data_IF_270085075753
#
_entry.id   IF_270085075753
#
_cell.length_a   1.000
_cell.length_b   1.000
_cell.length_c   1.000
_cell.angle_alpha   90.00
_cell.angle_beta   90.00
_cell.angle_gamma   90.00
#
_symmetry.space_group_name_H-M   'P 1'
#
loop_
_entity.id
_entity.type
_entity.pdbx_description
1 polymer ?
#
# COMPACT_ATOMS: atom_id res chain seq x y z
N UNK A 1 -6.56 -13.37 -18.17
CA UNK A 1 -7.71 -13.25 -17.06
C UNK A 1 -8.75 -14.32 -17.59
N UNK A 2 -9.55 -15.11 -16.55
CA UNK A 2 -10.57 -15.50 -16.92
C UNK A 2 -12.09 -15.00 -16.74
N UNK A 3 -12.93 -15.79 -17.57
CA UNK A 3 -14.44 -15.11 -17.15
C UNK A 3 -14.69 -15.71 -16.16
N UNK A 4 -14.29 -16.65 -15.05
CA UNK A 4 -14.88 -17.14 -13.98
C UNK A 4 -14.22 -16.48 -12.40
N UNK A 5 -14.97 -15.62 -11.71
CA UNK A 5 -14.24 -14.96 -10.51
C UNK A 5 -15.18 -16.30 -9.89
N UNK A 6 -14.02 -16.77 -8.77
CA UNK A 6 -14.18 -17.84 -7.95
C UNK A 6 -14.35 -17.35 -6.47
N UNK A 7 -15.22 -17.75 -5.25
CA UNK A 7 -15.79 -17.23 -4.06
C UNK A 7 -15.49 -18.43 -2.84
N UNK A 8 -15.46 -18.69 -1.62
CA UNK A 8 -15.52 -19.57 -1.02
C UNK A 8 -16.00 -20.01 0.15
N UNK A 9 -17.60 -19.83 0.02
CA UNK A 9 -18.38 -19.75 1.39
C UNK A 9 -18.24 -20.97 2.29
N UNK A 10 -18.74 -21.19 3.41
CA UNK A 10 -18.66 -21.75 4.60
C UNK A 10 -20.41 -22.25 4.58
N UNK A 11 -20.68 -23.35 4.33
CA UNK A 11 -22.04 -23.77 4.22
C UNK A 11 -21.94 -25.36 5.16
N UNK A 12 -22.86 -25.15 6.52
CA UNK A 12 -22.98 -26.12 6.92
C UNK A 12 -21.77 -26.92 7.89
N UNK A 13 -20.80 -25.56 7.89
CA UNK A 13 -19.36 -26.31 8.34
C UNK A 13 -18.21 -26.68 7.44
N UNK A 14 -18.84 -26.71 6.41
CA UNK A 14 -18.00 -27.26 5.08
C UNK A 14 -17.87 -25.60 3.83
N UNK A 15 -16.29 -25.81 3.61
CA UNK A 15 -16.06 -24.83 2.81
C UNK A 15 -16.14 -25.23 1.21
N UNK A 16 -16.96 -24.55 0.47
CA UNK A 16 -16.92 -25.00 -1.36
C UNK A 16 -16.60 -23.95 -1.68
N UNK A 17 -15.58 -24.34 -2.93
CA UNK A 17 -15.61 -23.30 -4.07
C UNK A 17 -16.62 -23.07 -4.91
N UNK A 18 -17.12 -21.76 -5.32
CA UNK A 18 -18.19 -21.30 -5.68
C UNK A 18 -18.11 -20.30 -6.91
N UNK A 19 -18.66 -19.91 -8.15
CA UNK A 19 -18.49 -18.95 -8.96
C UNK A 19 -19.44 -18.00 -8.61
N UNK A 20 -18.52 -17.00 -8.35
CA UNK A 20 -18.88 -15.65 -7.81
C UNK A 20 -19.59 -14.80 -8.63
N UNK A 21 -19.21 -14.97 -10.28
CA UNK A 21 -19.41 -14.10 -11.03
C UNK A 21 -18.79 -14.96 -12.81
N UNK A 22 -19.60 -14.99 -13.62
CA UNK A 22 -19.32 -15.30 -14.88
C UNK A 22 -19.43 -14.16 -15.99
N UNK A 23 -18.34 -13.54 -15.92
CA UNK A 23 -18.12 -12.67 -17.43
C UNK A 23 -18.59 -13.14 -18.44
N UNK A 24 -18.98 -14.33 -19.16
CA UNK A 24 -18.95 -15.01 -20.81
C UNK A 24 -20.62 -15.48 -20.29
N UNK A 25 -21.48 -14.79 -19.39
CA UNK A 25 -22.28 -15.59 -19.21
C UNK A 25 -23.68 -15.26 -20.57
N UNK A 26 -23.45 -13.55 -20.79
CA UNK A 26 -24.25 -13.23 -22.02
C UNK A 26 -23.64 -13.62 -23.47
N UNK A 27 -22.70 -14.03 -23.62
CA UNK A 27 -22.03 -15.14 -24.63
C UNK A 27 -22.56 -16.21 -24.94
N UNK A 28 -23.11 -16.50 -23.45
CA UNK A 28 -23.70 -18.36 -23.69
C UNK A 28 -24.81 -18.44 -23.51
N UNK A 29 -25.65 -17.34 -23.08
CA UNK A 29 -27.44 -17.76 -23.03
C UNK A 29 -27.17 -18.51 -21.48
N UNK A 30 -26.23 -18.42 -20.94
CA UNK A 30 -26.15 -19.41 -19.51
C UNK A 30 -25.52 -18.90 -17.94
N UNK A 31 -25.91 -18.92 -17.36
CA UNK A 31 -25.58 -18.09 -16.11
C UNK A 31 -24.80 -18.87 -14.66
N UNK A 32 -23.65 -19.34 -14.17
CA UNK A 32 -23.20 -20.34 -13.79
C UNK A 32 -22.44 -19.32 -12.47
N UNK A 33 -23.54 -17.93 -12.44
CA UNK A 33 -23.37 -17.75 -10.77
C UNK A 33 -24.21 -18.54 -9.64
N UNK A 34 -23.29 -18.75 -8.73
CA UNK A 34 -23.15 -19.38 -7.93
C UNK A 34 -23.56 -21.17 -7.80
N UNK A 35 -23.23 -21.90 -9.07
CA UNK A 35 -22.51 -23.10 -8.97
C UNK A 35 -21.38 -23.59 -8.00
N UNK A 36 -21.49 -24.60 -7.40
CA UNK A 36 -20.32 -25.13 -6.71
C UNK A 36 -19.69 -25.65 -8.21
N UNK A 37 -18.18 -25.33 -7.23
CA UNK A 37 -17.13 -26.14 -8.42
C UNK A 37 -16.72 -27.26 -7.63
N UNK A 38 -16.66 -28.46 -8.22
CA UNK A 38 -16.37 -29.76 -7.86
C UNK A 38 -15.08 -30.03 -8.34
N UNK A 39 -14.77 -29.86 -9.51
CA UNK A 39 -13.24 -30.09 -10.03
C UNK A 39 -12.71 -28.85 -10.37
N UNK A 40 -11.60 -28.98 -10.71
CA UNK A 40 -10.73 -27.78 -12.02
C UNK A 40 -9.44 -28.95 -12.37
N UNK A 41 -9.34 -29.25 -14.13
CA UNK A 41 -8.66 -29.77 -14.49
C UNK A 41 -8.40 -31.09 -14.09
N UNK A 42 -9.44 -31.78 -13.72
CA UNK A 42 -9.63 -33.09 -13.22
C UNK A 42 -9.33 -33.45 -11.81
N UNK A 43 -8.90 -32.61 -10.88
CA UNK A 43 -8.36 -32.46 -9.77
C UNK A 43 -9.85 -32.29 -8.50
N UNK A 44 -9.62 -32.98 -7.70
CA UNK A 44 -10.80 -31.79 -6.81
C UNK A 44 -10.23 -30.48 -6.60
N UNK A 45 -11.69 -29.50 -6.46
CA UNK A 45 -11.62 -28.57 -6.70
C UNK A 45 -10.81 -27.63 -5.85
N UNK A 46 -11.10 -27.95 -4.73
CA UNK A 46 -10.66 -27.47 -3.37
C UNK A 46 -8.71 -27.58 -3.19
N UNK A 47 -8.60 -28.92 -3.73
CA UNK A 47 -7.19 -29.23 -3.58
C UNK A 47 -6.41 -28.81 -4.51
N UNK A 48 -6.95 -28.70 -5.74
CA UNK A 48 -6.30 -28.02 -6.81
C UNK A 48 -5.76 -26.59 -6.70
N UNK A 49 -6.81 -25.67 -6.04
CA UNK A 49 -6.92 -24.63 -5.90
C UNK A 49 -6.21 -23.80 -4.66
N UNK A 50 -6.33 -25.00 -3.34
CA UNK A 50 -5.25 -24.61 -2.46
C UNK A 50 -3.88 -24.86 -2.43
N UNK A 51 -3.64 -25.81 -3.80
CA UNK A 51 -2.27 -26.47 -4.10
C UNK A 51 -1.58 -25.20 -5.50
N UNK A 52 -2.67 -24.70 -6.12
CA UNK A 52 -2.08 -23.95 -6.75
C UNK A 52 -1.81 -22.55 -5.88
N UNK A 53 -2.45 -21.87 -5.32
CA UNK A 53 -2.20 -20.78 -4.25
C UNK A 53 -1.09 -20.56 -3.70
N UNK A 54 -0.80 -21.76 -3.05
CA UNK A 54 0.48 -22.31 -2.20
C UNK A 54 1.42 -22.11 -3.09
N UNK A 55 1.76 -22.41 -4.78
CA UNK A 55 2.86 -22.68 -5.56
C UNK A 55 2.96 -21.29 -5.83
N UNK A 56 1.73 -20.64 -6.99
CA UNK A 56 1.26 -19.23 -7.55
C UNK A 56 1.64 -18.06 -6.67
N UNK A 57 1.52 -17.70 -5.27
CA UNK A 57 1.00 -16.97 -4.89
C UNK A 57 2.04 -16.92 -3.67
N UNK A 58 3.00 -15.52 -3.83
CA UNK A 58 4.07 -15.32 -3.04
C UNK A 58 3.68 -14.57 -1.79
N UNK A 59 2.98 -13.66 -2.16
CA UNK A 59 2.22 -12.40 -1.02
C UNK A 59 2.46 -12.52 0.91
N UNK A 60 1.97 -14.24 1.00
CA UNK A 60 2.17 -14.45 2.53
C UNK A 60 2.60 -15.90 2.71
N UNK A 61 2.89 -16.25 3.76
CA UNK A 61 4.02 -17.56 3.98
C UNK A 61 2.68 -18.68 4.61
N UNK A 62 1.39 -17.64 5.10
CA UNK A 62 0.24 -18.14 5.51
C UNK A 62 -1.14 -19.10 4.57
N UNK A 63 -1.01 -20.31 4.49
CA UNK A 63 -2.01 -20.74 3.47
C UNK A 63 -3.16 -20.10 3.05
N UNK A 64 -3.93 -19.92 4.34
CA UNK A 64 -4.88 -19.19 4.32
C UNK A 64 -5.12 -17.79 3.58
N UNK A 65 -3.94 -17.34 4.20
CA UNK A 65 -4.20 -15.92 3.23
C UNK A 65 -3.77 -15.91 1.75
N UNK A 66 -3.20 -17.10 1.15
CA UNK A 66 -2.62 -17.13 -0.18
C UNK A 66 -3.86 -17.74 -1.08
N UNK A 67 -4.67 -18.35 0.09
CA UNK A 67 -6.39 -19.05 -0.52
C UNK A 67 -6.88 -17.97 -0.95
N UNK A 68 -7.03 -17.10 0.01
CA UNK A 68 -7.69 -15.87 -0.22
C UNK A 68 -7.57 -15.20 -1.03
N UNK A 69 -6.29 -14.73 -1.66
CA UNK A 69 -5.58 -14.04 -2.67
C UNK A 69 -6.27 -14.75 -3.78
N UNK A 70 -6.16 -15.71 -3.81
CA UNK A 70 -6.52 -16.39 -5.08
C UNK A 70 -7.84 -16.23 -5.55
N UNK A 71 -8.99 -15.91 -4.57
CA UNK A 71 -10.53 -16.01 -4.63
C UNK A 71 -10.56 -14.51 -4.84
N UNK A 72 -11.55 -14.24 -5.74
CA UNK A 72 -12.01 -12.74 -5.67
C UNK A 72 -12.87 -12.34 -4.80
N UNK A 73 -12.44 -10.48 -4.55
CA UNK A 73 -12.66 -10.02 -3.78
C UNK A 73 -13.94 -8.72 -4.25
N UNK A 74 -14.47 -7.99 -3.15
CA UNK A 74 -14.94 -6.77 -3.61
C UNK A 74 -14.42 -5.81 -3.24
N UNK A 75 -14.32 -4.43 -3.74
CA UNK A 75 -13.51 -3.30 -3.32
C UNK A 75 -14.53 -2.17 -3.29
N UNK A 76 -14.27 -1.50 -2.27
CA UNK A 76 -15.05 -0.31 -2.28
C UNK A 76 -14.60 0.81 -2.88
N UNK A 77 -15.04 1.55 -4.44
CA UNK A 77 -14.41 2.32 -5.12
C UNK A 77 -14.94 3.98 -4.71
N UNK A 78 -14.37 4.48 -4.14
CA UNK A 78 -14.69 5.95 -3.43
C UNK A 78 -15.08 6.80 -3.97
N UNK A 79 -14.94 6.90 -4.87
CA UNK A 79 -14.62 7.74 -6.72
C UNK A 79 -16.23 7.34 -6.89
N UNK A 80 -16.49 6.17 -7.37
CA UNK A 80 -17.87 6.32 -7.91
C UNK A 80 -18.91 5.71 -6.52
N UNK A 81 -18.40 5.47 -5.50
CA UNK A 81 -19.67 5.14 -4.16
C UNK A 81 -19.99 3.71 -4.31
N UNK A 82 -19.75 2.98 -5.21
CA UNK A 82 -19.79 1.63 -5.51
C UNK A 82 -18.77 0.37 -4.48
N UNK A 83 -19.65 -0.72 -4.64
CA UNK A 83 -18.09 -2.40 -4.95
C UNK A 83 -18.40 -2.68 -5.51
N UNK A 84 -16.76 -2.35 -6.24
CA UNK A 84 -16.14 -3.18 -7.89
C UNK A 84 -15.78 -4.29 -7.52
N UNK A 85 -15.97 -5.51 -8.13
CA UNK A 85 -15.38 -6.73 -8.00
C UNK A 85 -13.95 -7.05 -8.30
N UNK A 86 -13.29 -7.15 -8.10
CA UNK A 86 -11.90 -7.07 -8.38
C UNK A 86 -11.61 -8.87 -8.06
N UNK A 87 -10.89 -8.87 -9.33
CA UNK A 87 -10.86 -10.81 -9.40
C UNK A 87 -9.26 -11.05 -9.23
N UNK A 88 -9.57 -12.07 -8.17
CA UNK A 88 -8.59 -12.96 -7.43
C UNK A 88 -7.08 -13.45 -7.91
N UNK A 89 -6.09 -13.76 -7.87
CA UNK A 89 -5.15 -14.07 -8.59
C UNK A 89 -4.61 -15.23 -9.37
N UNK A 90 -6.05 -16.40 -9.08
CA UNK A 90 -6.48 -17.11 -9.87
C UNK A 90 -6.75 -17.08 -11.29
N UNK A 91 -8.04 -16.11 -11.28
CA UNK A 91 -8.74 -15.11 -12.63
C UNK A 91 -7.96 -14.29 -13.02
N UNK A 92 -7.15 -13.58 -12.32
CA UNK A 92 -5.96 -12.76 -12.77
C UNK A 92 -5.01 -13.03 -12.42
N UNK A 93 -4.10 -13.58 -13.59
CA UNK A 93 -2.73 -14.05 -13.52
C UNK A 93 -1.55 -13.07 -14.33
N UNK A 94 -0.53 -12.94 -13.25
CA UNK A 94 0.52 -11.72 -13.90
C UNK A 94 1.73 -12.09 -15.13
N UNK A 95 1.77 -14.07 -14.54
CA UNK A 95 2.02 -15.24 -15.62
C UNK A 95 1.15 -15.88 -16.34
N UNK A 96 1.76 -16.47 -17.80
CA UNK A 96 1.09 -17.08 -18.27
C UNK A 96 0.83 -18.34 -17.98
N UNK A 97 -0.51 -18.80 -17.67
CA UNK A 97 -0.75 -20.07 -17.52
C UNK A 97 0.33 -21.73 -18.16
N UNK A 98 0.21 -22.61 -17.39
CA UNK A 98 0.51 -23.79 -17.68
C UNK A 98 -0.50 -24.56 -19.43
N UNK A 99 -1.47 -24.19 -19.40
CA UNK A 99 -2.06 -24.73 -20.12
C UNK A 99 -2.68 -23.44 -20.68
N UNK A 100 -3.45 -23.58 -22.07
CA UNK A 100 -4.05 -22.73 -22.67
C UNK A 100 -5.50 -22.55 -22.03
N UNK A 101 -6.49 -23.20 -21.45
CA UNK A 101 -7.60 -23.65 -21.14
C UNK A 101 -7.58 -24.38 -19.55
N UNK A 102 -8.70 -23.61 -18.88
CA UNK A 102 -9.09 -24.82 -17.73
C UNK A 102 -10.47 -25.48 -17.52
N UNK A 103 -10.43 -26.36 -16.99
CA UNK A 103 -11.76 -27.38 -17.44
C UNK A 103 -12.32 -27.41 -15.51
N UNK A 104 -13.17 -26.99 -15.73
CA UNK A 104 -14.49 -27.11 -14.52
C UNK A 104 -15.51 -28.01 -14.22
N UNK A 105 -15.73 -28.73 -13.49
CA UNK A 105 -16.68 -29.76 -13.07
C UNK A 105 -17.92 -29.05 -12.43
N UNK A 106 -18.99 -28.33 -12.51
CA UNK A 106 -19.73 -27.89 -12.07
C UNK A 106 -20.99 -28.11 -11.85
N UNK A 107 -21.54 -27.86 -10.63
CA UNK A 107 -22.79 -28.36 -10.11
C UNK A 107 -23.92 -26.94 -9.69
N UNK A 108 -24.83 -26.75 -10.75
CA UNK A 108 -25.94 -25.59 -10.39
C UNK A 108 -26.94 -25.96 -10.32
N UNK A 109 -27.67 -25.15 -9.30
CA UNK A 109 -28.93 -25.39 -8.20
C UNK A 109 -30.10 -25.59 -9.87
N UNK A 110 -30.00 -25.06 -10.95
CA UNK A 110 -30.79 -25.25 -11.93
C UNK A 110 -30.51 -26.73 -12.86
N UNK A 111 -29.53 -27.63 -12.95
CA UNK A 111 -28.93 -28.74 -13.13
C UNK A 111 -29.04 -29.90 -12.04
N UNK A 112 -29.63 -30.80 -12.65
CA UNK A 112 -29.79 -32.30 -11.93
C UNK A 112 -28.24 -32.73 -12.22
N UNK A 113 -27.56 -32.43 -13.16
CA UNK A 113 -26.76 -33.01 -13.19
C UNK A 113 -25.33 -32.24 -13.28
N UNK A 114 -23.78 -32.70 -13.09
CA UNK A 114 -22.58 -31.74 -13.01
C UNK A 114 -22.21 -31.48 -14.58
N UNK A 115 -21.82 -30.09 -14.97
CA UNK A 115 -21.48 -29.51 -16.14
C UNK A 115 -19.82 -29.82 -16.22
N UNK A 116 -19.85 -30.13 -16.76
CA UNK A 116 -18.62 -30.00 -17.47
C UNK A 116 -18.23 -28.39 -18.95
N UNK A 117 -17.37 -27.71 -17.76
CA UNK A 117 -17.44 -26.20 -18.85
C UNK A 117 -15.30 -26.34 -19.27
N UNK A 118 -15.18 -25.56 -20.24
CA UNK A 118 -14.10 -25.38 -20.28
C UNK A 118 -13.59 -24.02 -20.89
N UNK A 119 -12.85 -23.26 -20.25
CA UNK A 119 -12.22 -21.80 -20.60
C UNK A 119 -11.01 -21.16 -21.10
N UNK A 120 -11.22 -20.78 -21.78
CA UNK A 120 -9.62 -20.44 -22.57
C UNK A 120 -9.26 -19.40 -21.69
N UNK A 121 -8.07 -19.10 -21.83
CA UNK A 121 -7.06 -18.07 -21.22
C UNK A 121 -7.26 -16.78 -22.19
N UNK A 122 -7.57 -15.34 -21.38
CA UNK A 122 -7.60 -14.39 -21.94
C UNK A 122 -6.28 -13.94 -21.80
N UNK A 123 -5.37 -13.65 -22.98
CA UNK A 123 -4.13 -12.69 -22.77
C UNK A 123 -4.34 -11.27 -23.36
N UNK A 124 -3.88 -10.75 -21.57
CA UNK A 124 -4.17 -9.49 -21.76
C UNK A 124 -2.82 -8.60 -21.90
N UNK A 125 -2.71 -7.89 -23.09
CA UNK A 125 -1.02 -7.61 -23.06
C UNK A 125 -0.80 -6.29 -22.10
N UNK A 126 -0.27 -5.99 -21.21
CA UNK A 126 0.32 -4.67 -19.95
C UNK A 126 1.16 -3.55 -20.25
N UNK A 127 1.48 -3.97 -21.94
CA UNK A 127 2.14 -2.65 -22.93
C UNK A 127 1.81 -2.80 -23.54
N UNK A 128 1.62 -1.95 -24.43
CA UNK A 128 1.37 -2.04 -25.65
C UNK A 128 2.56 -2.27 -26.59
N UNK A 129 3.46 -3.53 -26.30
CA UNK A 129 4.00 -3.53 -27.23
C UNK A 129 3.70 -5.13 -28.19
N UNK A 130 4.32 -4.94 -29.60
CA UNK A 130 3.78 -5.83 -30.27
C UNK A 130 4.42 -6.81 -30.06
N UNK A 131 3.86 -8.23 -30.23
CA UNK A 131 4.78 -9.40 -30.26
C UNK A 131 3.87 -10.43 -29.89
N UNK A 132 4.54 -11.28 -30.80
CA UNK A 132 3.48 -12.49 -31.70
C UNK A 132 4.61 -14.10 -30.68
N UNK A 133 5.23 -13.70 -30.18
CA UNK A 133 5.70 -15.03 -29.74
C UNK A 133 6.86 -14.51 -28.54
N UNK A 134 7.51 -15.32 -27.93
CA UNK A 134 8.43 -15.17 -26.93
C UNK A 134 9.85 -14.67 -27.14
N UNK A 135 10.38 -14.88 -28.51
CA UNK A 135 11.79 -13.84 -28.44
C UNK A 135 11.09 -12.28 -29.04
N UNK A 136 10.21 -11.85 -29.75
CA UNK A 136 9.64 -10.83 -30.07
C UNK A 136 9.21 -9.76 -28.73
N UNK A 137 8.73 -10.55 -27.78
CA UNK A 137 8.29 -10.22 -26.36
C UNK A 137 9.61 -10.01 -25.73
N UNK A 138 10.63 -10.49 -25.47
CA UNK A 138 12.17 -10.34 -25.05
C UNK A 138 12.64 -9.07 -25.47
N UNK A 139 12.83 -8.96 -26.96
CA UNK A 139 12.93 -8.16 -27.83
C UNK A 139 12.80 -6.63 -27.68
N UNK A 140 11.29 -6.33 -27.77
CA UNK A 140 10.87 -5.54 -28.02
C UNK A 140 9.74 -4.99 -26.67
N UNK A 141 9.94 -6.06 -25.22
CA UNK A 141 9.27 -5.27 -23.86
C UNK A 141 10.75 -5.27 -22.81
N UNK A 142 11.26 -6.17 -23.11
CA UNK A 142 12.48 -6.60 -21.94
C UNK A 142 14.24 -6.13 -22.43
N UNK A 143 14.47 -5.58 -23.51
CA UNK A 143 15.28 -5.43 -24.48
C UNK A 143 15.62 -4.00 -24.55
N UNK A 144 14.04 -3.62 -25.34
CA UNK A 144 13.87 -2.51 -25.79
C UNK A 144 14.36 -1.73 -25.16
N UNK A 145 15.20 -0.73 -25.52
CA UNK A 145 15.72 0.66 -24.51
C UNK A 145 15.16 1.65 -24.36
N UNK A 146 15.09 2.40 -23.10
CA UNK A 146 13.83 2.97 -22.72
C UNK A 146 13.56 4.07 -23.82
N UNK A 147 12.28 3.92 -24.31
CA UNK A 147 11.70 5.06 -25.04
C UNK A 147 12.29 6.53 -24.13
N UNK A 148 13.04 7.38 -24.73
CA UNK A 148 13.47 8.99 -24.30
C UNK A 148 12.10 9.28 -24.40
N UNK A 149 11.72 9.56 -23.50
CA UNK A 149 10.05 10.42 -23.37
C UNK A 149 10.42 11.25 -24.44
N UNK A 150 9.57 12.16 -25.54
CA UNK A 150 9.78 13.28 -25.80
C UNK A 150 10.01 14.44 -24.64
N UNK A 151 11.58 14.65 -24.78
CA UNK A 151 11.47 15.60 -24.00
C UNK A 151 10.85 16.81 -24.26
N UNK A 152 9.81 17.52 -22.98
CA UNK A 152 8.88 18.23 -23.22
C UNK A 152 9.36 19.61 -23.46
N UNK A 153 9.32 20.08 -24.45
CA UNK A 153 10.24 21.45 -25.34
C UNK A 153 10.46 22.09 -23.59
N UNK A 154 11.50 22.57 -23.16
CA UNK A 154 11.68 23.12 -21.64
C UNK A 154 11.37 24.83 -21.66
N UNK A 155 10.46 25.60 -21.63
CA UNK A 155 10.73 26.38 -21.74
C UNK A 155 12.36 27.72 -21.42
N UNK A 156 12.28 27.77 -22.64
CA UNK A 156 13.63 28.71 -22.77
C UNK A 156 13.82 29.80 -21.76
N UNK A 157 14.39 29.03 -20.45
CA UNK A 157 14.61 30.27 -19.69
C UNK A 157 16.04 31.44 -20.37
N UNK A 158 15.60 32.65 -19.89
CA UNK A 158 16.83 33.47 -20.91
C UNK A 158 18.32 32.76 -19.66
N UNK A 159 19.49 32.61 -19.96
CA UNK A 159 20.54 32.34 -19.93
C UNK A 159 20.73 33.62 -19.02
N UNK A 160 21.44 33.30 -17.91
CA UNK A 160 22.26 34.63 -17.33
C UNK A 160 23.63 34.34 -17.58
N UNK A 161 24.51 35.66 -17.67
CA UNK A 161 25.55 35.70 -18.49
C UNK A 161 26.57 35.06 -17.36
N UNK A 162 27.38 34.61 -18.15
CA UNK A 162 28.81 34.19 -17.78
C UNK A 162 29.76 34.74 -16.54
N UNK A 163 29.85 34.75 -16.22
CA UNK A 163 31.09 35.70 -14.86
C UNK A 163 32.13 34.85 -14.62
N UNK A 164 33.44 35.33 -14.44
CA UNK A 164 34.55 34.95 -14.74
C UNK A 164 35.26 33.98 -13.56
N UNK A 165 35.70 32.92 -14.19
CA UNK A 165 36.27 32.01 -13.21
C UNK A 165 37.74 32.65 -12.45
N UNK A 166 37.60 31.80 -11.17
CA UNK A 166 39.83 32.12 -10.71
C UNK A 166 40.04 30.79 -10.63
N UNK A 167 41.21 30.39 -11.51
CA UNK A 167 42.14 29.28 -10.96
C UNK A 167 42.64 29.66 -9.58
N UNK A 168 42.91 28.19 -9.25
CA UNK A 168 44.17 27.78 -8.55
C UNK A 168 43.98 26.01 -7.58
N UNK A 169 44.94 25.22 -8.65
CA UNK A 169 46.37 24.87 -8.25
C UNK A 169 46.37 24.38 -7.33
N UNK A 170 46.07 22.87 -6.46
CA UNK A 170 47.07 22.97 -5.46
C UNK A 170 47.07 20.98 -5.50
N UNK A 171 48.94 20.71 -6.13
CA UNK A 171 48.89 19.52 -6.22
C UNK A 171 49.17 18.78 -4.44
N UNK A 172 48.53 17.55 -4.84
CA UNK A 172 49.01 16.19 -4.11
C UNK A 172 50.06 14.99 -4.29
N UNK A 173 50.99 14.84 -3.43
CA UNK A 173 51.88 13.77 -4.18
C UNK A 173 51.17 12.43 -3.50
N UNK A 174 51.82 11.04 -4.71
CA UNK A 174 50.96 10.17 -4.23
C UNK A 174 51.44 9.36 -3.11
N UNK A 175 50.22 8.69 -2.63
CA UNK A 175 49.83 7.55 -1.82
C UNK A 175 50.64 5.59 -2.46
N UNK A 176 51.48 4.94 -1.89
CA UNK A 176 51.62 3.90 -2.01
C UNK A 176 50.85 3.08 -1.55
N UNK A 177 50.36 1.93 -2.56
CA UNK A 177 49.68 0.75 -2.06
C UNK A 177 50.16 0.00 -1.62
N UNK A 178 50.64 -0.53 -0.28
CA UNK A 178 50.80 -2.15 0.51
C UNK A 178 49.06 -2.73 0.19
N UNK A 179 49.67 -4.06 -0.38
CA UNK A 179 48.83 -4.93 -0.71
C UNK A 179 48.78 -5.94 1.12
N UNK A 180 48.33 -6.03 1.84
CA UNK A 180 48.17 -7.25 2.92
C UNK A 180 46.89 -7.80 2.73
N UNK A 181 46.87 -9.24 2.41
CA UNK A 181 45.80 -10.16 2.27
C UNK A 181 46.12 -11.29 3.66
N UNK A 182 44.93 -11.22 4.39
CA UNK A 182 44.83 -12.15 5.84
C UNK A 182 44.33 -13.20 5.23
N UNK A 183 45.08 -14.16 5.43
CA UNK A 183 44.03 -15.54 5.63
C UNK A 183 43.48 -15.98 6.74
N UNK A 184 42.08 -16.41 6.06
CA UNK A 184 40.90 -16.27 7.27
C UNK A 184 40.93 -18.12 7.55
N UNK A 185 41.42 -18.48 8.79
CA UNK A 185 40.92 -19.99 9.10
C UNK A 185 39.61 -20.11 10.06
N UNK A 186 38.76 -20.88 9.83
CA UNK A 186 37.43 -21.11 10.34
C UNK A 186 37.50 -21.84 11.51
N UNK A 187 36.99 -21.20 12.30
CA UNK A 187 37.13 -21.97 13.86
C UNK A 187 35.85 -22.97 14.21
N UNK A 188 36.42 -23.86 14.88
CA UNK A 188 35.48 -24.85 15.25
C UNK A 188 34.18 -25.06 15.60
N UNK A 189 33.19 -25.60 15.39
CA UNK A 189 32.20 -25.76 15.74
C UNK A 189 31.69 -25.99 17.58
N UNK A 190 31.32 -25.39 18.37
CA UNK A 190 31.13 -25.87 19.42
C UNK A 190 29.46 -26.02 19.94
N UNK A 191 28.83 -26.82 20.43
CA UNK A 191 27.67 -27.32 20.62
C UNK A 191 26.91 -26.82 22.17
N UNK A 192 26.50 -25.85 22.22
CA UNK A 192 25.74 -25.52 23.87
C UNK A 192 24.95 -25.56 23.52
N UNK A 193 24.33 -26.67 24.70
CA UNK A 193 22.80 -26.99 25.07
C UNK A 193 22.23 -26.19 26.26
N UNK A 194 21.07 -25.44 25.53
CA UNK A 194 20.37 -24.30 26.15
C UNK A 194 19.07 -25.62 27.05
N UNK A 195 19.56 -24.85 28.38
CA UNK A 195 18.25 -25.09 29.46
C UNK A 195 17.26 -23.94 29.60
N UNK A 196 16.12 -24.63 29.97
CA UNK A 196 15.16 -23.40 29.73
C UNK A 196 14.78 -22.28 30.65
N UNK A 197 14.65 -21.01 30.95
CA UNK A 197 14.53 -20.19 32.04
C UNK A 197 13.35 -20.45 32.44
N UNK A 198 12.89 -20.33 33.60
CA UNK A 198 11.78 -20.14 34.31
C UNK A 198 11.04 -18.43 34.34
N UNK A 199 9.70 -18.63 34.28
CA UNK A 199 9.00 -17.33 34.71
C UNK A 199 9.94 -16.92 35.80
N UNK A 200 9.54 -14.84 35.59
CA UNK A 200 9.50 -13.85 36.80
C UNK A 200 8.47 -13.07 36.39
N UNK A 201 7.24 -13.17 37.19
CA UNK A 201 6.53 -11.82 37.77
C UNK A 201 6.89 -11.07 38.38
N UNK A 202 6.80 -9.85 38.37
CA UNK A 202 6.82 -8.39 39.52
C UNK A 202 6.43 -7.21 38.59
N UNK A 203 5.39 -6.74 38.70
CA UNK A 203 5.29 -5.24 39.58
C UNK A 203 5.96 -3.91 39.55
N UNK A 204 5.02 -3.40 38.80
CA UNK A 204 5.44 -1.73 39.09
C UNK A 204 4.27 -0.75 39.44
N UNK A 205 4.99 0.42 40.36
CA UNK A 205 4.18 1.01 41.41
C UNK A 205 3.57 1.98 40.14
N UNK A 206 2.18 2.63 40.68
CA UNK A 206 1.59 4.02 40.68
C UNK A 206 2.32 5.17 41.02
N UNK A 207 3.47 5.62 40.22
CA UNK A 207 3.46 7.89 40.19
C UNK A 207 2.68 8.41 39.91
N UNK A 208 2.28 9.33 40.77
CA UNK A 208 1.14 10.26 40.98
C UNK A 208 1.82 11.75 40.61
N UNK A 209 1.37 12.30 39.29
CA UNK A 209 2.53 13.64 39.08
C UNK A 209 1.55 14.45 38.98
N UNK A 210 1.00 15.87 39.43
CA UNK A 210 -0.07 17.12 39.73
C UNK A 210 0.31 17.79 38.97
N UNK A 211 -1.21 18.65 37.93
CA UNK A 211 -0.99 19.32 37.40
C UNK A 211 -0.96 20.73 36.92
N UNK A 212 -0.10 21.68 35.84
CA UNK A 212 0.03 23.08 36.20
C UNK A 212 -1.17 23.60 36.04
N UNK A 213 -1.86 24.47 36.42
CA UNK A 213 -2.86 25.72 35.93
C UNK A 213 -2.14 26.91 35.38
N UNK A 214 -3.09 27.13 33.90
CA UNK A 214 -2.30 28.61 34.13
C UNK A 214 -3.64 29.33 33.39
N UNK A 215 -4.13 30.63 34.14
CA UNK A 215 -4.92 31.40 33.84
C UNK A 215 -5.18 31.89 32.85
N UNK A 216 -5.97 32.13 32.13
CA UNK A 216 -7.02 33.56 31.49
C UNK A 216 -7.05 34.66 31.95
N UNK A 217 -6.56 35.89 30.94
CA UNK A 217 -7.43 37.18 30.91
C UNK A 217 -7.21 37.63 29.77
N UNK A 218 -7.83 38.85 29.14
CA UNK A 218 -8.00 39.11 27.91
C UNK A 218 -7.76 40.97 27.47
N UNK A 219 -8.55 41.14 26.53
CA UNK A 219 -8.56 42.63 25.42
C UNK A 219 -7.18 42.83 25.01
N UNK A 220 -7.65 43.63 23.81
CA UNK A 220 -8.78 44.23 23.08
C UNK A 220 -8.08 44.64 21.88
N UNK A 221 -9.12 44.96 20.60
CA UNK A 221 -9.35 45.46 19.31
C UNK A 221 -8.48 47.20 19.83
N UNK A 222 -8.90 48.10 18.77
CA UNK A 222 -9.46 48.06 17.28
C UNK A 222 -8.66 48.67 16.35
N UNK A 223 -8.71 48.29 14.67
CA UNK A 223 -8.68 49.78 13.96
C UNK A 223 -8.95 49.15 12.72
N UNK A 224 -10.18 50.18 12.26
CA UNK A 224 -10.52 49.83 10.69
C UNK A 224 -9.25 50.36 9.38
N UNK A 225 -9.14 50.07 8.27
CA UNK A 225 -8.48 50.79 6.99
C UNK A 225 -9.88 50.71 5.70
N UNK A 226 -10.19 52.15 5.68
CA UNK A 226 -11.32 51.99 4.67
C UNK A 226 -10.60 52.86 2.68
N UNK A 227 -10.59 51.99 1.92
CA UNK A 227 -10.07 52.18 0.30
C UNK A 227 -11.32 52.79 -0.31
N UNK A 228 -10.92 53.99 -0.64
CA UNK A 228 -12.20 54.17 -1.99
C UNK A 228 -11.67 53.81 -3.18
N UNK A 229 -12.38 53.39 -4.23
CA UNK A 229 -12.13 53.92 -5.62
C UNK A 229 -12.47 55.33 -6.36
N UNK A 230 -11.38 55.63 -7.03
CA UNK A 230 -11.48 56.59 -8.16
C UNK A 230 -12.27 56.93 -9.42
N UNK A 231 -12.53 57.75 -9.79
CA UNK A 231 -14.25 58.08 -10.80
C UNK A 231 -13.63 57.92 -12.41
N UNK A 232 -13.99 57.57 -13.08
CA UNK A 232 -14.61 58.57 -14.62
C UNK A 232 -13.74 57.84 -15.73
N UNK A 233 -14.24 57.80 -17.00
CA UNK A 233 -15.05 58.79 -17.87
C UNK A 233 -16.36 58.09 -18.28
N UNK A 234 -17.29 58.43 -18.68
CA UNK A 234 -18.35 59.11 -19.62
C UNK A 234 -18.15 58.80 -20.72
N UNK A 235 -19.15 57.68 -21.83
CA UNK A 235 -19.50 58.04 -22.78
C UNK A 235 -20.75 58.29 -23.11
N UNK A 236 -21.18 59.23 -24.71
CA UNK A 236 -21.88 59.47 -25.11
C UNK A 236 -23.36 59.00 -25.07
N UNK A 237 -24.32 59.43 -25.02
CA UNK A 237 -25.67 59.09 -25.17
C UNK A 237 -26.11 59.00 -26.64
N UNK A 238 -27.15 57.79 -27.00
CA UNK A 238 -27.52 57.80 -28.42
C UNK A 238 -28.76 57.62 -27.40
N UNK A 239 -29.71 58.80 -28.00
CA UNK A 239 -31.35 58.46 -27.88
C UNK A 239 -32.00 57.88 -28.82
N UNK A 240 -32.75 57.01 -28.52
CA UNK A 240 -33.92 56.12 -28.73
C UNK A 240 -35.42 56.47 -28.44
N UNK A 241 -36.05 56.86 -29.34
CA UNK A 241 -37.59 56.95 -29.23
C UNK A 241 -38.40 56.04 -27.93
N UNK A 242 -38.98 56.79 -26.98
CA UNK A 242 -39.46 56.47 -25.99
C UNK A 242 -40.39 55.08 -25.99
N UNK A 243 -40.20 53.63 -25.66
CA UNK A 243 -41.67 52.71 -25.56
C UNK A 243 -42.28 53.42 -24.51
N UNK A 244 -43.60 52.84 -24.81
CA UNK A 244 -44.76 52.63 -23.59
C UNK A 244 -43.96 52.44 -22.28
N UNK A 245 -44.42 52.75 -21.29
CA UNK A 245 -44.59 52.07 -19.72
C UNK A 245 -44.70 50.73 -19.87
N UNK A 246 -44.03 49.82 -19.23
CA UNK A 246 -44.83 48.78 -18.90
C UNK A 246 -45.64 48.38 -17.90
N UNK A 247 -46.72 48.13 -17.45
CA UNK A 247 -47.71 47.63 -16.22
C UNK A 247 -46.77 46.80 -15.62
N UNK A 248 -46.58 47.09 -14.24
CA UNK A 248 -46.13 46.65 -13.08
C UNK A 248 -46.29 45.01 -13.42
N UNK A 249 -45.87 44.10 -13.14
CA UNK A 249 -45.68 42.82 -13.09
C UNK A 249 -46.17 42.30 -11.79
N UNK A 250 -47.39 41.67 -11.27
CA UNK A 250 -46.86 41.12 -9.99
C UNK A 250 -45.75 40.89 -9.35
N UNK A 251 -45.29 40.83 -8.11
CA UNK A 251 -43.96 40.45 -7.24
C UNK A 251 -44.07 39.14 -7.51
N UNK A 252 -42.51 38.68 -8.67
CA UNK A 252 -42.38 37.36 -8.13
C UNK A 252 -42.05 36.97 -7.14
N UNK A 253 -42.86 35.19 -6.37
CA UNK A 253 -42.69 34.99 -5.82
C UNK A 253 -41.20 34.45 -5.54
N UNK A 254 -41.24 35.07 -4.39
CA UNK A 254 -39.54 34.15 -3.52
C UNK A 254 -39.31 33.08 -3.69
N UNK A 255 -38.39 32.72 -4.35
CA UNK A 255 -38.13 31.31 -4.51
C UNK A 255 -37.79 30.27 -3.05
N UNK A 256 -38.67 29.55 -3.18
CA UNK A 256 -38.83 28.57 -2.11
C UNK A 256 -37.66 28.12 -1.98
N UNK A 257 -36.62 27.68 -1.07
CA UNK A 257 -35.31 27.40 -0.22
C UNK A 257 -35.10 25.58 -1.25
N UNK A 258 -34.90 25.52 -2.26
CA UNK A 258 -34.56 24.04 -2.66
C UNK A 258 -34.89 23.19 -1.71
N UNK A 259 -35.24 21.88 -1.41
CA UNK A 259 -35.16 21.15 -0.15
C UNK A 259 -33.79 20.76 0.12
N UNK A 260 -33.23 20.80 1.30
CA UNK A 260 -31.38 20.28 1.36
C UNK A 260 -31.96 18.55 1.33
N UNK A 261 -31.05 18.17 -0.14
CA UNK A 261 -31.12 16.75 -0.16
C UNK A 261 -30.57 16.02 1.33
N UNK A 262 -31.44 14.81 1.98
CA UNK A 262 -30.65 13.73 2.84
C UNK A 262 -29.51 14.03 2.56
N UNK A 263 -28.51 14.05 4.03
CA UNK A 263 -27.41 13.41 4.36
C UNK A 263 -27.52 12.03 3.92
N UNK A 264 -26.00 11.87 3.07
CA UNK A 264 -26.06 10.66 2.76
C UNK A 264 -26.05 9.56 3.60
N UNK A 265 -26.96 7.92 3.81
CA UNK A 265 -26.97 6.57 4.52
C UNK A 265 -25.27 7.02 5.21
N UNK A 266 -25.62 6.82 7.06
CA UNK A 266 -24.63 6.84 7.11
C UNK A 266 -24.12 4.88 7.27
N UNK A 267 -23.14 5.01 7.09
CA UNK A 267 -22.36 3.59 6.46
C UNK A 267 -22.77 2.64 7.33
N UNK A 268 -22.57 2.55 8.64
CA UNK A 268 -22.44 2.14 9.59
C UNK A 268 -23.50 2.34 10.89
N UNK A 269 -24.73 1.48 10.40
CA UNK A 269 -26.08 1.99 11.53
C UNK A 269 -25.38 1.85 12.75
N UNK A 270 -25.26 0.82 13.60
CA UNK A 270 -24.18 0.87 14.78
C UNK A 270 -22.89 1.58 15.01
N UNK A 271 -22.58 2.27 14.94
CA UNK A 271 -21.08 3.09 14.72
C UNK A 271 -21.26 4.61 14.37
N UNK A 272 -20.72 5.69 15.12
CA UNK A 272 -20.79 7.04 14.70
C UNK A 272 -19.21 7.08 14.48
N UNK A 273 -18.98 7.93 13.19
CA UNK A 273 -18.00 8.57 12.66
C UNK A 273 -17.82 9.64 12.78
N UNK A 274 -16.40 9.68 14.09
CA UNK A 274 -15.89 10.01 14.77
C UNK A 274 -14.77 11.22 13.54
N UNK A 275 -13.57 11.08 13.04
CA UNK A 275 -12.92 11.38 11.90
C UNK A 275 -12.49 10.45 10.62
N UNK A 276 -11.93 10.62 9.50
CA UNK A 276 -11.22 10.38 9.06
C UNK A 276 -10.22 11.15 7.88
N UNK A 277 -9.06 9.87 7.40
CA UNK A 277 -8.16 10.96 6.63
C UNK A 277 -8.37 9.61 5.69
N UNK A 278 -7.12 9.81 4.18
CA UNK A 278 -7.45 9.39 2.96
C UNK A 278 -6.95 7.91 3.29
N UNK A 279 -6.09 7.51 4.82
CA UNK A 279 -6.29 5.77 4.47
C UNK A 279 -6.96 5.36 5.64
N UNK A 280 -7.13 6.04 6.60
CA UNK A 280 -7.77 6.08 8.00
C UNK A 280 -9.38 6.62 8.44
N UNK A 281 -9.96 5.63 9.05
CA UNK A 281 -11.01 6.44 9.65
C UNK A 281 -11.43 5.65 10.65
N UNK A 282 -12.09 6.57 12.07
CA UNK A 282 -12.02 6.62 13.32
C UNK A 282 -14.07 6.07 13.73
N UNK A 283 -14.53 5.41 14.00
CA UNK A 283 -15.69 5.45 14.90
C UNK A 283 -15.91 4.79 16.05
N UNK A 284 -16.94 5.26 17.06
CA UNK A 284 -17.31 4.65 17.70
C UNK A 284 -18.64 3.57 17.80
N UNK A 285 -18.67 2.87 18.47
CA UNK A 285 -19.70 1.69 18.54
C UNK A 285 -20.68 2.50 19.52
N UNK A 286 -22.13 2.74 18.91
CA UNK A 286 -22.88 2.89 19.32
C UNK A 286 -23.94 1.84 20.38
N UNK A 287 -23.77 0.73 20.35
CA UNK A 287 -24.13 -0.49 20.62
C UNK A 287 -22.98 -0.86 22.19
N UNK A 288 -21.63 0.21 22.17
CA UNK A 288 -20.82 -0.12 23.16
C UNK A 288 -20.19 0.81 23.04
N UNK A 289 -20.19 2.40 23.90
CA UNK A 289 -19.83 3.52 23.84
C UNK A 289 -18.00 3.51 24.61
N UNK A 290 -17.61 2.03 24.70
CA UNK A 290 -16.06 2.19 25.59
C UNK A 290 -15.36 1.51 24.34
N UNK A 291 -16.00 1.08 23.11
CA UNK A 291 -15.41 0.84 21.86
C UNK A 291 -15.06 1.78 20.83
N UNK A 292 -13.69 1.85 20.86
CA UNK A 292 -13.48 2.67 19.48
C UNK A 292 -13.29 1.54 18.40
N UNK A 293 -13.22 2.04 16.64
CA UNK A 293 -12.97 1.17 15.71
C UNK A 293 -11.86 1.87 14.94
N UNK A 294 -10.84 1.79 14.56
CA UNK A 294 -10.29 2.37 13.50
C UNK A 294 -9.90 1.26 12.72
N UNK A 295 -10.46 1.60 11.38
CA UNK A 295 -10.50 1.32 9.97
C UNK A 295 -9.02 1.81 9.27
N UNK A 296 -8.25 0.84 9.09
CA UNK A 296 -7.06 0.89 7.96
C UNK A 296 -7.47 0.62 6.88
N UNK A 297 -7.62 0.97 5.81
CA UNK A 297 -8.66 0.69 4.10
C UNK A 297 -6.91 0.64 2.96
N UNK A 298 -5.88 1.53 3.77
CA UNK A 298 -4.47 1.40 2.89
C UNK A 298 -3.53 1.54 3.71
N UNK A 299 -2.12 1.11 3.30
CA UNK A 299 -0.76 2.07 3.92
C UNK A 299 -0.41 2.96 2.50
N UNK A 300 -1.40 3.03 1.73
CA UNK A 300 -0.85 4.09 0.90
C UNK A 300 -0.95 5.06 0.96
N UNK A 301 -0.12 6.22 1.03
CA UNK A 301 0.09 7.39 1.26
C UNK A 301 0.84 8.42 0.74
N UNK A 302 -0.02 9.54 -0.12
CA UNK A 302 0.44 10.61 -0.97
C UNK A 302 1.37 11.37 -0.23
N UNK A 303 0.82 11.64 1.11
CA UNK A 303 1.33 12.91 1.96
C UNK A 303 1.70 11.84 3.47
N UNK A 304 2.16 11.35 3.90
CA UNK A 304 2.70 10.31 5.23
C UNK A 304 2.13 11.24 6.09
N UNK A 305 2.59 12.51 6.48
CA UNK A 305 2.20 13.96 7.43
C UNK A 305 0.64 13.85 7.69
N UNK A 306 0.44 13.97 6.95
CA UNK A 306 -1.07 14.23 6.80
C UNK A 306 -2.02 12.81 7.63
N UNK A 307 -1.60 11.76 7.04
CA UNK A 307 -2.18 10.90 7.83
C UNK A 307 -2.02 10.35 9.61
N UNK A 308 -0.95 10.11 10.09
CA UNK A 308 -0.31 10.66 10.88
C UNK A 308 -1.19 11.23 12.22
N UNK A 309 -1.20 12.90 11.64
CA UNK A 309 -2.26 13.87 11.93
C UNK A 309 -3.57 13.42 12.33
N UNK A 310 -3.89 12.76 11.55
CA UNK A 310 -5.61 11.56 11.67
C UNK A 310 -5.27 11.02 12.32
N UNK A 311 -4.56 9.83 12.68
CA UNK A 311 -4.68 9.05 13.53
C UNK A 311 -4.48 9.38 14.92
N UNK A 312 -3.35 10.49 15.09
CA UNK A 312 -3.38 10.62 16.18
C UNK A 312 -4.40 11.26 17.52
N UNK A 313 -5.26 12.47 16.18
CA UNK A 313 -6.51 13.16 16.60
C UNK A 313 -7.48 11.70 16.65
N UNK A 314 -7.60 11.34 15.77
CA UNK A 314 -8.62 10.08 15.94
C UNK A 314 -8.24 9.24 17.31
N UNK A 315 -7.29 8.33 17.59
CA UNK A 315 -6.66 8.42 19.22
C UNK A 315 -7.35 9.34 20.48
N UNK A 316 -7.15 10.73 19.97
CA UNK A 316 -7.59 11.60 20.86
C UNK A 316 -8.71 11.99 21.17
N UNK A 317 -9.62 11.82 19.94
CA UNK A 317 -11.17 11.71 20.00
C UNK A 317 -11.73 10.89 20.31
N UNK A 318 -11.03 9.31 20.81
CA UNK A 318 -11.64 8.52 21.04
C UNK A 318 -11.51 8.92 22.68
N UNK A 319 -9.94 8.94 23.11
CA UNK A 319 -9.98 9.03 24.15
C UNK A 319 -10.77 10.29 24.98
N UNK A 320 -11.23 11.27 24.02
CA UNK A 320 -11.93 12.51 24.89
C UNK A 320 -13.55 11.94 24.74
N UNK A 321 -13.67 11.05 24.30
CA UNK A 321 -15.04 10.16 24.72
C UNK A 321 -15.23 8.83 25.27
N UNK A 322 -13.97 8.80 25.98
CA UNK A 322 -14.04 7.88 27.09
C UNK A 322 -13.85 6.28 26.58
N UNK A 323 -13.54 6.05 24.96
CA UNK A 323 -13.30 4.71 24.88
C UNK A 323 -12.36 4.32 25.57
N UNK A 324 -12.07 2.79 26.04
CA UNK A 324 -10.85 1.85 26.34
C UNK A 324 -10.87 0.73 26.00
N UNK A 325 -11.78 0.66 24.65
CA UNK A 325 -11.48 -0.56 23.52
C UNK A 325 -11.27 0.26 22.30
N UNK A 326 -10.16 -0.34 21.73
CA UNK A 326 -10.26 -0.17 20.22
C UNK A 326 -9.74 -1.67 19.82
N UNK A 327 -10.68 -1.50 18.69
CA UNK A 327 -10.52 -2.51 17.75
C UNK A 327 -9.78 -1.94 16.23
N UNK A 328 -8.82 -2.81 15.95
CA UNK A 328 -8.11 -2.17 14.56
C UNK A 328 -8.18 -2.91 13.32
N UNK A 329 -9.37 -2.51 12.52
CA UNK A 329 -10.04 -3.27 11.26
C UNK A 329 -9.04 -2.76 9.78
N UNK A 330 -8.09 -4.23 9.37
CA UNK A 330 -7.66 -4.42 8.16
C UNK A 330 -7.87 -5.05 7.32
N UNK A 331 -9.09 -5.72 7.48
CA UNK A 331 -10.16 -6.35 6.16
C UNK A 331 -9.85 -5.85 5.12
N UNK A 332 -10.01 -5.11 4.30
CA UNK A 332 -9.64 -4.28 3.12
C UNK A 332 -8.55 -3.35 2.77
N UNK A 333 -7.46 -3.78 3.80
CA UNK A 333 -5.37 -2.85 3.29
C UNK A 333 -5.01 -4.01 2.62
N UNK A 334 -4.24 -3.18 1.42
CA UNK A 334 -3.49 -3.66 0.29
C UNK A 334 -2.42 -3.77 1.36
N UNK A 335 -1.99 -3.22 2.47
CA UNK A 335 -1.29 -3.14 2.93
C UNK A 335 -0.19 -1.82 2.17
N UNK A 336 1.33 -1.42 1.95
CA UNK A 336 1.98 -0.60 1.10
C UNK A 336 2.80 -0.28 1.96
N UNK A 337 2.96 1.33 2.26
CA UNK A 337 3.98 2.22 3.12
C UNK A 337 4.47 1.66 4.63
N UNK A 338 5.71 0.82 4.23
CA UNK A 338 6.26 0.01 5.35
C UNK A 338 6.54 1.31 6.48
N UNK A 339 6.72 2.54 6.32
CA UNK A 339 7.28 3.52 7.79
C UNK A 339 5.92 4.14 8.12
N UNK A 340 4.86 4.09 7.43
CA UNK A 340 3.76 4.47 8.08
C UNK A 340 2.61 3.24 8.90
N UNK A 341 3.20 1.75 8.45
CA UNK A 341 2.63 1.07 9.30
C UNK A 341 3.36 0.56 10.62
N UNK A 342 4.93 0.85 10.92
CA UNK A 342 5.82 1.25 11.50
C UNK A 342 5.67 1.76 12.65
N UNK A 343 5.51 3.10 12.14
CA UNK A 343 5.23 4.18 13.16
C UNK A 343 3.89 4.02 13.66
N UNK A 344 2.91 3.71 12.56
CA UNK A 344 1.75 3.69 13.36
C UNK A 344 1.39 2.39 14.73
N UNK A 345 2.63 1.46 14.54
CA UNK A 345 3.23 0.30 16.02
C UNK A 345 3.26 1.23 16.48
N UNK A 346 4.45 1.99 17.04
CA UNK A 346 4.88 2.78 17.82
C UNK A 346 4.20 3.58 18.12
N UNK A 347 2.72 4.58 17.82
CA UNK A 347 1.74 5.38 18.45
C UNK A 347 0.95 4.13 19.38
N UNK A 348 0.75 3.10 18.58
CA UNK A 348 -0.24 1.98 19.59
C UNK A 348 0.60 1.36 20.89
N UNK A 349 1.60 1.23 21.01
CA UNK A 349 2.06 0.50 21.35
C UNK A 349 3.67 1.00 21.95
N UNK A 350 3.08 1.94 22.82
CA UNK A 350 4.56 2.90 23.30
C UNK A 350 5.81 2.32 23.84
N UNK A 351 6.01 0.76 24.14
CA UNK A 351 7.25 0.65 24.89
C UNK A 351 8.16 -0.30 24.04
N UNK A 352 7.51 -0.04 22.36
CA UNK A 352 8.84 -0.80 21.82
C UNK A 352 9.54 0.84 21.96
N UNK A 353 10.53 0.44 23.05
CA UNK A 353 12.04 1.96 22.45
C UNK A 353 12.01 1.73 20.56
N UNK A 354 12.55 3.27 20.45
CA UNK A 354 12.53 3.49 19.12
C UNK A 354 13.94 2.63 18.96
N UNK A 355 14.85 2.69 18.99
CA UNK A 355 15.74 1.73 19.20
C UNK A 355 15.40 0.08 18.63
N UNK A 356 14.50 -0.35 19.09
CA UNK A 356 14.14 -1.98 19.03
C UNK A 356 13.24 -2.22 17.74
N UNK A 357 12.63 -1.15 17.39
CA UNK A 357 11.67 -1.78 16.20
C UNK A 357 12.34 -1.46 14.38
N UNK A 358 13.37 -1.71 14.60
CA UNK A 358 14.51 -2.25 13.76
C UNK A 358 13.77 -3.61 13.70
N UNK A 359 12.47 -3.81 12.73
CA UNK A 359 11.98 -4.78 12.25
C UNK A 359 13.48 -5.76 11.68
N UNK A 360 13.56 -6.90 12.10
CA UNK A 360 14.67 -7.62 11.31
C UNK A 360 13.93 -7.90 9.88
N UNK A 361 14.26 -7.87 9.09
CA UNK A 361 14.28 -8.63 7.88
C UNK A 361 14.78 -9.24 7.12
N UNK A 362 15.16 -10.60 6.49
CA UNK A 362 15.52 -10.58 5.41
C UNK A 362 15.15 -10.84 4.39
N UNK A 363 16.30 -10.53 3.44
CA UNK A 363 15.17 -10.37 1.87
C UNK A 363 16.38 -11.47 0.84
N UNK A 364 15.30 -12.43 0.10
CA UNK A 364 16.01 -13.57 -0.82
C UNK A 364 16.73 -13.26 -1.84
N UNK A 365 18.15 -13.56 -1.55
CA UNK A 365 19.28 -12.89 -2.26
C UNK A 365 19.80 -14.33 -3.31
N UNK A 366 19.86 -14.57 -4.31
CA UNK A 366 19.76 -15.57 -5.17
C UNK A 366 20.34 -14.91 -6.45
N UNK A 367 21.74 -15.53 -6.97
CA UNK A 367 22.60 -14.95 -8.15
C UNK A 367 22.01 -13.65 -8.51
N UNK A 368 20.47 -13.95 -9.02
CA UNK A 368 20.12 -13.22 -9.82
C UNK A 368 19.83 -11.62 -9.15
N UNK A 369 19.40 -11.90 -7.60
CA UNK A 369 19.77 -10.52 -7.03
C UNK A 369 20.87 -9.73 -7.05
N UNK A 370 22.03 -10.83 -6.41
CA UNK A 370 23.15 -10.10 -6.20
C UNK A 370 23.76 -9.76 -7.26
N UNK A 371 23.72 -9.82 -8.62
CA UNK A 371 23.70 -9.50 -10.09
C UNK A 371 23.34 -8.24 -9.98
N UNK A 372 22.20 -8.24 -9.94
CA UNK A 372 21.28 -6.84 -9.88
C UNK A 372 21.74 -5.86 -9.18
N UNK A 373 21.71 -6.03 -8.01
CA UNK A 373 22.25 -5.44 -6.48
C UNK A 373 23.79 -4.38 -7.15
N UNK A 374 24.34 -5.59 -7.29
CA UNK A 374 25.78 -4.81 -7.59
C UNK A 374 25.62 -4.37 -9.21
N UNK A 375 24.94 -4.64 -10.32
CA UNK A 375 24.50 -3.16 -11.28
C UNK A 375 23.66 -2.19 -10.93
N UNK A 376 23.48 -2.02 -9.70
CA UNK A 376 22.30 -0.98 -9.26
C UNK A 376 22.62 -0.11 -8.08
N UNK A 377 24.07 -1.13 -7.55
CA UNK A 377 24.60 -0.40 -6.04
C UNK A 377 24.73 1.17 -6.72
N UNK A 378 24.65 2.26 -5.84
CA UNK A 378 24.83 3.45 -5.53
C UNK A 378 23.86 4.40 -6.49
N UNK A 379 23.39 3.67 -7.03
CA UNK A 379 22.37 4.00 -7.94
C UNK A 379 20.36 4.01 -7.15
N UNK A 380 20.64 5.74 -6.51
CA UNK A 380 19.39 5.64 -5.39
C UNK A 380 18.16 5.29 -6.33
N UNK A 381 17.83 5.61 -7.69
CA UNK A 381 16.68 5.82 -8.12
C UNK A 381 16.87 4.65 -9.69
N UNK A 382 15.86 3.81 -10.46
CA UNK A 382 15.73 3.39 -11.48
C UNK A 382 14.49 3.23 -11.86
N UNK A 383 14.38 4.30 -12.99
CA UNK A 383 13.13 4.94 -13.42
C UNK A 383 12.36 5.77 -12.77
N UNK A 384 12.87 6.35 -11.95
CA UNK A 384 12.52 7.36 -11.00
C UNK A 384 12.03 6.92 -9.84
N UNK A 385 11.91 5.50 -9.90
CA UNK A 385 11.48 5.30 -8.39
C UNK A 385 12.79 4.19 -7.25
N UNK A 386 12.62 4.08 -6.43
CA UNK A 386 13.36 4.29 -5.18
C UNK A 386 14.37 3.14 -5.70
N UNK A 387 15.91 2.24 -5.74
CA UNK A 387 15.93 1.59 -6.17
C UNK A 387 16.12 0.39 -4.42
N UNK A 388 15.45 -0.70 -4.79
CA UNK A 388 15.18 -2.02 -3.99
C UNK A 388 16.31 -2.67 -4.12
N UNK A 389 17.38 -2.20 -4.48
CA UNK A 389 18.39 -3.15 -4.75
C UNK A 389 19.70 -2.18 -4.28
N UNK A 390 19.32 -0.98 -3.79
CA UNK A 390 20.60 -0.08 -2.92
C UNK A 390 20.85 -0.55 -1.64
N UNK A 391 21.72 -1.36 -1.08
CA UNK A 391 21.96 -1.60 0.03
C UNK A 391 21.84 -0.36 1.03
N UNK A 392 22.32 0.59 0.68
CA UNK A 392 22.04 2.01 1.63
C UNK A 392 21.25 2.18 2.01
N UNK A 393 19.89 1.90 1.42
CA UNK A 393 18.76 2.13 2.35
C UNK A 393 18.63 1.16 3.58
N UNK A 394 18.82 0.21 3.92
CA UNK A 394 19.19 -0.77 5.21
C UNK A 394 20.27 -0.56 6.32
N UNK A 395 20.30 -1.00 7.02
CA UNK A 395 21.00 -0.70 7.92
C UNK A 395 21.58 -2.51 8.84
N UNK A 396 22.35 -2.82 9.27
CA UNK A 396 22.81 -4.25 10.29
C UNK A 396 21.64 -4.16 11.02
N UNK A 397 21.03 -5.22 11.36
CA UNK A 397 19.95 -5.03 12.35
C UNK A 397 21.03 -5.85 13.74
N UNK A 398 22.42 -5.98 13.57
CA UNK A 398 22.49 -6.42 14.87
C UNK A 398 24.02 -5.56 15.40
N UNK A 399 24.04 -4.52 14.21
CA UNK A 399 25.57 -3.21 14.72
C UNK A 399 24.48 -2.28 16.00
N UNK A 400 23.43 -2.25 16.05
CA UNK A 400 22.75 -1.84 17.11
C UNK A 400 22.72 -2.63 18.60
N UNK A 401 22.63 -3.46 18.32
CA UNK A 401 22.82 -4.50 20.05
C UNK A 401 23.94 -4.39 20.50
N UNK A 402 24.97 -3.79 20.30
CA UNK A 402 26.23 -3.20 20.17
C UNK A 402 26.65 -2.09 21.50
N UNK A 403 25.48 -1.29 21.29
CA UNK A 403 25.89 0.07 21.10
C UNK A 403 26.39 1.12 20.16
N UNK A 404 26.78 0.03 18.93
CA UNK A 404 27.10 1.00 17.95
C UNK A 404 25.81 1.69 16.82
N UNK A 405 25.85 2.59 16.54
CA UNK A 405 24.64 3.58 15.82
C UNK A 405 24.65 2.63 14.40
N UNK A 406 23.28 2.31 14.30
CA UNK A 406 22.74 2.22 13.08
C UNK A 406 23.36 2.60 11.74
N UNK A 407 24.43 2.44 11.18
CA UNK A 407 25.23 2.88 10.29
C UNK A 407 24.29 2.16 9.03
N UNK A 408 23.80 2.74 7.73
CA UNK A 408 23.74 2.66 6.33
C UNK A 408 24.50 1.54 5.78
N UNK A 409 24.70 0.65 5.07
CA UNK A 409 25.34 -0.04 4.27
C UNK A 409 26.02 0.39 3.57
N UNK A 410 27.34 0.87 3.39
CA UNK A 410 28.16 1.66 2.46
C UNK A 410 28.64 1.15 1.65
N UNK A 411 28.21 -0.45 1.23
CA UNK A 411 28.64 -1.41 0.08
C UNK A 411 27.59 -2.34 -0.50
N UNK A 412 27.99 -3.16 -1.20
CA UNK A 412 26.74 -4.32 -1.71
C UNK A 412 26.37 -5.56 -0.62
N UNK A 413 27.22 -5.29 0.51
CA UNK A 413 27.82 -6.68 1.27
C UNK A 413 26.09 -7.12 1.96
N UNK A 414 25.37 -6.42 2.14
CA UNK A 414 23.93 -6.98 2.45
C UNK A 414 23.84 -8.00 1.35
N UNK A 415 23.35 -8.20 -0.06
CA UNK A 415 23.31 -8.80 -0.94
C UNK A 415 24.24 -9.93 -1.02
N UNK A 416 25.46 -9.44 -0.55
CA UNK A 416 26.48 -10.43 -1.20
C UNK A 416 26.88 -11.37 0.10
N UNK A 417 26.81 -11.13 1.14
CA UNK A 417 26.69 -11.96 2.53
C UNK A 417 25.55 -12.35 2.84
N UNK A 418 25.61 -13.77 2.29
CA UNK A 418 23.88 -14.29 2.41
C UNK A 418 24.19 -15.44 3.35
N UNK A 419 23.13 -16.06 3.67
CA UNK A 419 22.68 -17.28 4.58
C UNK A 419 22.10 -18.32 3.81
N UNK A 420 22.11 -19.64 4.13
CA UNK A 420 21.23 -20.37 3.43
C UNK A 420 20.13 -20.76 4.99
N UNK A 421 18.72 -20.05 4.40
CA UNK A 421 17.78 -20.54 5.72
C UNK A 421 17.13 -21.55 4.79
N UNK A 422 16.53 -22.69 6.23
CA UNK A 422 15.61 -23.82 6.07
C UNK A 422 14.26 -23.58 6.57
N UNK A 423 13.34 -22.66 5.76
CA UNK A 423 11.69 -22.33 5.81
C UNK A 423 11.09 -23.33 5.22
N UNK A 424 10.11 -23.69 6.23
CA UNK A 424 8.84 -24.77 5.48
C UNK A 424 9.42 -26.04 4.61
N UNK A 425 10.80 -26.64 5.14
CA UNK A 425 11.57 -27.67 4.49
C UNK A 425 11.90 -27.40 2.85
N UNK A 426 11.98 -25.99 2.79
CA UNK A 426 12.38 -25.56 1.53
C UNK A 426 13.97 -24.53 2.09
N UNK A 427 14.47 -24.49 1.47
CA UNK A 427 16.42 -24.35 1.72
C UNK A 427 16.33 -23.10 0.83
N UNK A 428 16.75 -22.10 0.69
CA UNK A 428 16.46 -20.98 0.05
C UNK A 428 17.82 -19.76 0.58
N UNK A 429 18.63 -19.21 -0.25
CA UNK A 429 19.44 -18.10 -0.18
C UNK A 429 19.03 -16.76 0.37
N UNK A 430 19.22 -16.02 1.73
CA UNK A 430 18.74 -15.15 2.17
C UNK A 430 19.88 -13.47 2.16
N UNK A 431 19.69 -12.63 2.89
CA UNK A 431 20.53 -11.71 3.49
C UNK A 431 21.08 -12.10 4.55
N UNK A 432 21.72 -11.67 5.10
CA UNK A 432 21.95 -11.42 7.06
C UNK A 432 20.39 -10.85 7.16
N UNK A 433 19.53 -11.06 8.73
CA UNK A 433 18.63 -10.04 9.10
C UNK A 433 19.68 -7.99 9.11
N UNK A 434 18.53 -7.56 8.33
CA UNK A 434 18.63 -6.53 7.80
C UNK A 434 17.53 -5.39 8.32
N UNK A 435 17.82 -4.29 8.54
CA UNK A 435 16.49 -3.61 8.53
C UNK A 435 16.53 -2.31 7.41
N UNK A 436 15.31 -1.46 7.28
CA UNK A 436 15.36 -0.38 6.68
C UNK A 436 16.22 0.80 7.36
N UNK A 437 16.79 1.67 7.10
CA UNK A 437 17.06 2.89 7.59
C UNK A 437 16.13 3.97 8.07
N UNK A 438 15.08 3.54 8.44
CA UNK A 438 14.29 4.77 8.50
C UNK A 438 14.79 5.79 9.34
N UNK A 439 15.29 7.05 8.50
CA UNK A 439 15.61 7.85 9.11
C UNK A 439 14.96 8.72 10.56
N UNK A 440 15.48 8.74 11.57
CA UNK A 440 14.74 9.61 12.62
C UNK A 440 14.12 10.63 12.34
N UNK A 441 12.68 11.06 13.15
CA UNK A 441 12.06 12.05 13.27
C UNK A 441 12.90 13.65 13.03
#
# INVERSE_FOLDING_TARGET
MKPLLLYAPIINGTQYLRVFKDYHSLQRNQVYDDCIVYGINNADAMQYFQYWANQAISLSHDPNVRFNAALASQRYDTASGTFVDVPGEFAQRRFLPETPFVEYLLQCPFSSSPIMLREDWVVTPRAQVKFDDAASFVMNACLAEPRSLPTTPHPVHPSPNPDPSPSTSRRRPPHTTATHRPTYTPPTSQTESIKPLMRRSRLYNRSKSDPMSLHADPSSGPQRLSRRPSAMPSHKKRQFPAEPSPTPSPPEPEPQPLPVPPPPPQQFANAEKIISGHATAFYQSLLKPTLGIMVIHSFSLETPTSEFDIVYKGLEALYARNVTQLVIDLQNSDGEDIEFATQLVQMIFTNATSTLLVLGADARSGRLIQRLSQGLYGRERVDGKANPFDARMFVDHNAGRNGDEHEPYNDNSLFDNTTDLTRFGRTSTYTLPTTLSLRPL
#
